data_IF_432846065790
#
_entry.id   IF_432846065790
#
_cell.length_a   1.000
_cell.length_b   1.000
_cell.length_c   1.000
_cell.angle_alpha   90.00
_cell.angle_beta   90.00
_cell.angle_gamma   90.00
#
_symmetry.space_group_name_H-M   'P 1'
#
loop_
_entity.id
_entity.type
_entity.pdbx_description
1 polymer ?
#
# COMPACT_ATOMS: atom_id res chain seq x y z
N UNK A 1 17.33 -14.45 -25.16
CA UNK A 1 15.88 -14.47 -24.55
C UNK A 1 15.32 -13.89 -23.42
N UNK A 2 16.31 -14.18 -22.41
CA UNK A 2 15.86 -14.15 -21.14
C UNK A 2 15.39 -12.49 -20.65
N UNK A 3 16.07 -11.31 -21.46
CA UNK A 3 15.52 -10.22 -21.18
C UNK A 3 14.04 -9.47 -21.03
N UNK A 4 13.90 -9.44 -22.62
CA UNK A 4 12.21 -9.60 -22.61
C UNK A 4 11.07 -10.19 -21.40
N UNK A 5 11.38 -11.28 -20.95
CA UNK A 5 10.83 -11.50 -19.27
C UNK A 5 10.33 -11.25 -18.56
N UNK A 6 11.80 -10.40 -18.41
CA UNK A 6 11.55 -9.75 -16.68
C UNK A 6 11.19 -8.29 -16.54
N UNK A 7 10.46 -7.89 -15.51
CA UNK A 7 10.02 -6.67 -15.21
C UNK A 7 11.58 -5.51 -15.62
N UNK A 8 11.10 -4.81 -16.14
CA UNK A 8 12.55 -3.45 -16.22
C UNK A 8 12.22 -2.51 -14.86
N UNK A 9 13.34 -2.12 -14.45
CA UNK A 9 13.38 -0.77 -13.52
C UNK A 9 13.67 0.38 -14.16
N UNK A 10 12.56 1.55 -13.99
CA UNK A 10 13.18 2.46 -14.88
C UNK A 10 13.41 4.03 -13.79
N UNK A 11 14.57 4.43 -13.75
CA UNK A 11 14.74 5.97 -13.10
C UNK A 11 13.50 6.72 -13.51
N UNK A 12 13.20 7.34 -12.28
CA UNK A 12 12.13 8.56 -12.46
C UNK A 12 12.69 9.71 -13.70
N UNK A 13 11.48 10.19 -14.68
CA UNK A 13 12.54 11.76 -14.89
C UNK A 13 11.63 12.69 -13.89
N UNK A 14 12.75 13.77 -13.91
CA UNK A 14 12.63 14.83 -12.92
C UNK A 14 13.49 14.37 -11.24
N UNK A 15 13.68 13.36 -11.16
CA UNK A 15 14.40 12.88 -9.98
C UNK A 15 15.35 14.06 -9.33
N UNK A 16 15.52 14.69 -8.19
CA UNK A 16 16.91 15.01 -8.01
C UNK A 16 18.12 14.75 -8.13
N UNK A 17 19.25 15.31 -8.14
CA UNK A 17 20.54 14.60 -8.80
C UNK A 17 21.05 13.73 -7.50
N UNK A 18 21.27 12.60 -7.66
CA UNK A 18 21.45 11.51 -6.48
C UNK A 18 20.63 10.21 -6.38
N UNK A 19 19.17 11.15 -6.59
CA UNK A 19 17.65 10.43 -6.23
C UNK A 19 17.80 8.68 -6.94
N UNK A 20 17.63 7.90 -6.17
CA UNK A 20 17.45 6.33 -6.00
C UNK A 20 16.16 5.65 -6.46
N UNK A 21 15.22 7.20 -6.66
CA UNK A 21 13.60 6.62 -7.26
C UNK A 21 13.54 6.62 -8.48
N UNK A 22 12.98 4.99 -8.51
CA UNK A 22 12.84 4.23 -9.71
C UNK A 22 11.36 3.46 -9.58
N UNK A 23 10.86 3.41 -11.06
CA UNK A 23 9.58 2.95 -11.50
C UNK A 23 9.50 2.00 -11.96
N UNK A 24 8.94 0.37 -11.55
CA UNK A 24 8.46 -0.66 -12.36
C UNK A 24 7.82 -0.87 -13.57
N UNK A 25 8.68 -0.95 -14.58
CA UNK A 25 7.19 -1.43 -15.86
C UNK A 25 6.22 -2.03 -15.53
N UNK A 26 5.31 -2.64 -16.33
CA UNK A 26 3.88 -2.98 -15.65
C UNK A 26 4.61 -4.55 -16.21
N UNK A 27 4.49 -5.89 -15.90
CA UNK A 27 4.60 -7.09 -15.91
C UNK A 27 4.22 -7.49 -16.99
N UNK A 28 4.48 -8.16 -17.99
CA UNK A 28 3.94 -8.43 -19.21
C UNK A 28 2.41 -9.20 -18.53
N UNK A 29 0.99 -9.12 -19.48
CA UNK A 29 -0.17 -9.20 -19.43
C UNK A 29 -0.51 -8.58 -18.01
N UNK A 30 -0.07 -7.54 -17.91
CA UNK A 30 -0.51 -6.92 -16.14
C UNK A 30 -1.26 -5.60 -17.33
N UNK A 31 -2.04 -5.14 -16.68
CA UNK A 31 -2.56 -3.09 -16.72
C UNK A 31 -1.82 -2.38 -15.76
N UNK A 32 -1.74 -1.31 -15.62
CA UNK A 32 -1.05 0.05 -14.96
C UNK A 32 -1.90 0.34 -14.01
N UNK A 33 -3.42 0.05 -14.24
CA UNK A 33 -4.60 0.73 -13.60
C UNK A 33 -4.98 -0.48 -12.94
N UNK A 34 -5.05 -0.46 -11.73
CA UNK A 34 -6.05 -1.38 -10.79
C UNK A 34 -7.13 -2.36 -11.09
N UNK A 35 -7.23 -3.26 -11.28
CA UNK A 35 -8.53 -3.98 -11.31
C UNK A 35 -9.58 -3.70 -10.15
N UNK A 36 -10.53 -2.88 -10.24
CA UNK A 36 -11.58 -2.71 -9.32
C UNK A 36 -12.11 -4.06 -8.53
N UNK A 37 -11.74 -4.40 -7.20
CA UNK A 37 -11.95 -5.37 -6.49
C UNK A 37 -13.24 -5.95 -6.48
N UNK A 38 -13.58 -7.28 -7.00
CA UNK A 38 -15.29 -7.40 -6.80
C UNK A 38 -15.72 -6.73 -5.63
N UNK A 39 -17.04 -5.37 -6.03
CA UNK A 39 -17.73 -4.38 -5.04
C UNK A 39 -18.20 -5.24 -4.17
N UNK A 40 -17.34 -6.17 -3.40
CA UNK A 40 -18.21 -6.59 -1.80
C UNK A 40 -17.86 -5.22 -0.92
N UNK A 41 -19.16 -4.53 -1.28
CA UNK A 41 -19.58 -3.30 -0.17
C UNK A 41 -18.65 -2.62 0.07
N UNK A 42 -17.94 -1.52 -0.87
CA UNK A 42 -17.81 -0.36 -0.55
C UNK A 42 -16.64 0.30 0.35
N UNK A 43 -15.74 1.30 -0.42
CA UNK A 43 -14.60 1.73 0.93
C UNK A 43 -14.93 2.78 1.54
N UNK A 44 -16.31 3.28 1.17
CA UNK A 44 -16.94 4.38 2.26
C UNK A 44 -17.71 3.50 3.21
N UNK A 45 -17.95 2.60 3.31
CA UNK A 45 -18.55 1.07 4.55
C UNK A 45 -17.41 1.09 5.60
N UNK A 46 -15.92 1.08 4.85
CA UNK A 46 -15.11 0.88 5.76
C UNK A 46 -14.39 2.01 6.83
N UNK A 47 -15.11 3.48 6.48
CA UNK A 47 -14.55 4.48 7.27
C UNK A 47 -15.74 4.64 8.41
N UNK A 48 -17.04 4.04 8.29
CA UNK A 48 -17.83 3.80 9.33
C UNK A 48 -17.67 2.74 10.17
N UNK A 49 -17.07 1.75 9.47
CA UNK A 49 -17.39 0.42 10.36
C UNK A 49 -16.01 0.35 11.44
N UNK A 50 -14.99 1.55 10.94
CA UNK A 50 -13.61 1.58 11.75
C UNK A 50 -13.98 2.02 13.17
N UNK A 51 -15.39 3.02 13.73
CA UNK A 51 -16.06 3.16 14.46
C UNK A 51 -16.02 1.75 15.57
N UNK A 52 -16.80 0.50 14.57
CA UNK A 52 -16.94 -0.40 15.59
C UNK A 52 -16.58 -1.99 15.09
N UNK A 53 -14.98 -2.09 14.90
CA UNK A 53 -14.06 -2.92 14.81
C UNK A 53 -14.34 -3.00 16.07
N UNK A 54 -14.46 -4.31 16.87
CA UNK A 54 -14.32 -4.71 17.84
C UNK A 54 -12.49 -4.66 18.32
N UNK A 55 -12.50 -4.07 19.37
CA UNK A 55 -11.44 -4.00 19.60
C UNK A 55 -10.37 -5.15 20.53
N UNK A 56 -9.27 -5.30 19.01
CA UNK A 56 -8.81 -6.58 19.43
C UNK A 56 -7.73 -6.59 20.83
N UNK A 57 -7.31 -7.69 20.61
CA UNK A 57 -6.39 -8.12 22.28
C UNK A 57 -5.62 -7.25 22.07
N UNK A 58 -4.47 -7.09 21.49
CA UNK A 58 -3.76 -5.73 20.69
C UNK A 58 -3.97 -4.79 21.02
N UNK A 59 -5.52 -4.00 20.80
CA UNK A 59 -5.60 -2.50 20.90
C UNK A 59 -6.02 -2.17 22.45
N UNK A 60 -6.26 -3.25 23.07
CA UNK A 60 -6.61 -2.86 24.42
C UNK A 60 -4.83 -2.81 25.38
N UNK A 61 -4.01 -3.75 24.71
CA UNK A 61 -2.48 -3.53 25.46
C UNK A 61 -2.23 -2.21 24.93
N UNK A 62 -2.36 -1.58 23.67
CA UNK A 62 -1.97 -0.06 23.30
C UNK A 62 -2.72 1.00 24.19
N UNK A 63 -4.25 0.61 24.10
CA UNK A 63 -4.48 1.71 25.11
C UNK A 63 -3.61 2.09 26.73
N UNK A 64 -3.32 0.74 27.02
CA UNK A 64 -2.96 0.29 28.76
C UNK A 64 -1.44 1.27 28.55
N UNK A 65 -0.80 1.31 27.11
CA UNK A 65 0.76 1.37 26.91
C UNK A 65 0.73 3.08 27.05
N UNK A 66 0.37 3.45 28.51
CA UNK A 66 0.69 5.12 28.42
C UNK A 66 2.16 5.59 29.16
N UNK A 67 3.00 6.18 28.40
CA UNK A 67 4.52 6.48 28.62
C UNK A 67 3.90 7.45 29.71
N UNK A 68 5.30 7.36 30.71
CA UNK A 68 5.39 8.12 31.82
C UNK A 68 5.43 9.60 31.15
N UNK A 69 4.70 10.77 32.25
CA UNK A 69 5.18 12.09 32.09
C UNK A 69 6.07 12.59 32.66
N UNK A 70 6.64 12.88 32.32
CA UNK A 70 7.93 13.73 32.80
C UNK A 70 7.65 15.47 32.62
#
# INVERSE_FOLDING_TARGET
MADAERQRVERLPGSRPGSRRARLTPAPDTTAEPVPGDETTDAASLREAASVGESGPNDERLRRDVPPHY
#
